data_IF_239908782538
#
_entry.id   IF_239908782538
#
_cell.length_a   1.000
_cell.length_b   1.000
_cell.length_c   1.000
_cell.angle_alpha   90.00
_cell.angle_beta   90.00
_cell.angle_gamma   90.00
#
_symmetry.space_group_name_H-M   'P 1'
#
loop_
_entity.id
_entity.type
_entity.pdbx_description
1 polymer ?
#
# COMPACT_ATOMS: atom_id res chain seq x y z
N UNK A 1 -41.22 -35.13 0.09
CA UNK A 1 -40.48 -33.90 0.27
C UNK A 1 -38.93 -34.35 0.17
N UNK A 2 -38.49 -32.71 -0.43
CA UNK A 2 -37.57 -32.90 -1.31
C UNK A 2 -36.33 -32.66 -0.49
N UNK A 3 -34.89 -32.91 -1.27
CA UNK A 3 -33.71 -32.42 -1.57
C UNK A 3 -32.37 -32.45 -0.34
N UNK A 4 -31.89 -33.44 -1.49
CA UNK A 4 -30.23 -33.30 -0.69
C UNK A 4 -29.34 -31.83 -0.75
N UNK A 5 -28.60 -31.63 0.03
CA UNK A 5 -27.57 -30.65 -0.49
C UNK A 5 -26.26 -30.67 0.11
N UNK A 6 -25.33 -31.10 -0.76
CA UNK A 6 -24.11 -31.32 -0.96
C UNK A 6 -23.54 -29.95 -0.35
N UNK A 7 -22.52 -29.57 0.40
CA UNK A 7 -21.41 -28.57 -0.28
C UNK A 7 -19.74 -28.30 0.59
N UNK A 8 -19.24 -29.36 0.52
CA UNK A 8 -17.73 -29.03 0.10
C UNK A 8 -16.74 -27.62 1.23
N UNK A 9 -15.76 -27.95 1.99
CA UNK A 9 -14.90 -27.70 3.12
C UNK A 9 -14.55 -25.94 2.40
N UNK A 10 -14.45 -24.72 3.85
CA UNK A 10 -13.49 -23.83 3.78
C UNK A 10 -12.30 -24.46 3.63
N UNK A 11 -11.42 -23.98 2.77
CA UNK A 11 -9.57 -23.37 2.93
C UNK A 11 -9.31 -22.66 4.33
N UNK A 12 -8.85 -23.24 5.38
CA UNK A 12 -8.49 -22.37 6.26
C UNK A 12 -7.01 -21.70 5.54
N UNK A 13 -7.79 -20.30 5.62
CA UNK A 13 -7.08 -19.39 5.03
C UNK A 13 -5.49 -19.01 6.25
N UNK A 14 -4.70 -18.89 5.55
CA UNK A 14 -3.22 -19.06 5.98
C UNK A 14 -3.05 -17.57 6.86
N UNK A 15 -2.17 -17.68 8.12
CA UNK A 15 -1.69 -16.14 8.41
C UNK A 15 -1.99 -14.78 7.83
N UNK A 16 -3.71 -13.99 7.87
CA UNK A 16 -3.65 -13.10 7.01
C UNK A 16 -2.38 -12.16 7.29
N UNK A 17 -2.03 -11.93 5.60
CA UNK A 17 -0.60 -11.04 5.34
C UNK A 17 -0.97 -9.88 6.22
N UNK A 18 -0.05 -9.61 6.79
CA UNK A 18 -0.26 -8.54 7.96
C UNK A 18 0.29 -6.91 6.69
N UNK A 19 -0.21 -6.39 7.09
CA UNK A 19 -0.57 -4.92 5.93
C UNK A 19 1.58 -4.09 6.70
N UNK A 20 1.99 -3.58 5.65
CA UNK A 20 3.29 -3.29 6.11
C UNK A 20 3.15 -2.07 5.49
N UNK A 21 3.17 -1.01 5.86
CA UNK A 21 2.97 0.61 6.27
C UNK A 21 4.46 1.05 4.83
N UNK A 22 5.64 0.82 5.37
CA UNK A 22 6.61 1.17 4.42
C UNK A 22 6.85 0.33 2.91
N UNK A 23 6.14 -0.58 3.38
CA UNK A 23 5.83 -1.24 1.58
C UNK A 23 5.05 -1.11 0.90
N UNK A 24 3.91 -0.40 1.37
CA UNK A 24 2.64 0.04 0.65
C UNK A 24 3.19 1.47 0.12
N UNK A 25 4.41 2.38 1.23
CA UNK A 25 4.54 3.37 0.30
C UNK A 25 5.80 3.48 -0.31
N UNK A 26 6.44 2.43 -0.43
CA UNK A 26 7.41 2.21 -1.50
C UNK A 26 6.80 2.12 -2.83
N UNK A 27 5.69 1.18 -2.61
CA UNK A 27 4.70 0.81 -4.17
C UNK A 27 4.20 2.37 -4.44
N UNK A 28 3.37 2.38 -3.76
CA UNK A 28 2.10 4.04 -4.11
C UNK A 28 3.46 5.37 -4.73
N UNK A 29 4.65 5.59 -4.15
CA UNK A 29 5.60 6.23 -4.37
C UNK A 29 5.90 5.84 -5.84
N UNK A 30 6.61 4.30 -6.15
CA UNK A 30 7.17 4.25 -7.55
C UNK A 30 5.47 4.63 -8.53
N UNK A 31 4.22 4.01 -7.88
CA UNK A 31 3.06 4.38 -8.98
C UNK A 31 3.14 6.09 -9.32
N UNK A 32 3.09 6.67 -8.40
CA UNK A 32 2.92 8.10 -8.16
C UNK A 32 4.07 9.10 -9.23
N UNK A 33 4.79 8.27 -9.61
CA UNK A 33 6.50 8.82 -10.07
C UNK A 33 6.02 8.12 -11.69
N UNK A 34 5.65 6.97 -11.77
CA UNK A 34 5.11 6.69 -12.99
C UNK A 34 4.07 6.83 -13.97
N UNK A 35 3.25 6.99 -13.35
CA UNK A 35 1.70 7.58 -13.82
C UNK A 35 1.20 9.24 -13.55
N UNK A 36 1.75 9.76 -12.13
CA UNK A 36 1.59 11.11 -11.87
C UNK A 36 0.20 10.71 -10.90
N UNK A 37 0.28 11.69 -10.08
CA UNK A 37 -0.90 12.12 -8.76
C UNK A 37 -2.32 11.79 -9.36
N UNK A 38 -2.88 12.32 -10.25
CA UNK A 38 -3.97 12.47 -11.38
C UNK A 38 -4.51 10.76 -11.76
N UNK A 39 -3.53 10.59 -12.76
CA UNK A 39 -3.72 9.55 -13.22
C UNK A 39 -3.46 7.98 -12.62
N UNK A 40 -3.31 8.05 -11.10
CA UNK A 40 -3.34 7.18 -10.14
C UNK A 40 -4.80 6.84 -9.52
N UNK A 41 -5.59 5.90 -9.83
CA UNK A 41 -6.70 5.63 -9.18
C UNK A 41 -6.36 4.52 -7.50
N UNK A 42 -7.67 4.98 -6.58
CA UNK A 42 -7.24 3.64 -5.66
C UNK A 42 -7.55 2.51 -5.93
N UNK A 43 -8.00 1.76 -7.49
CA UNK A 43 -7.97 0.32 -7.55
C UNK A 43 -6.19 0.04 -7.81
N UNK A 44 -5.77 0.64 -8.88
CA UNK A 44 -4.22 0.48 -9.08
C UNK A 44 -3.23 1.19 -7.88
N UNK A 45 -3.52 1.73 -6.55
CA UNK A 45 -3.06 1.20 -5.45
C UNK A 45 -3.06 0.49 -4.63
N UNK A 46 -4.40 -0.42 -4.68
CA UNK A 46 -4.92 -1.58 -4.02
C UNK A 46 -4.06 -2.54 -4.70
N UNK A 47 -4.25 -2.43 -5.94
CA UNK A 47 -3.27 -3.63 -7.32
C UNK A 47 -1.99 -3.35 -6.42
N UNK A 48 -1.81 -2.41 -6.79
CA UNK A 48 0.30 -2.07 -6.46
C UNK A 48 0.26 -2.49 -5.01
N UNK A 49 0.12 -1.84 -4.30
CA UNK A 49 0.29 -2.44 -2.56
C UNK A 49 -0.21 -3.68 -2.19
N UNK A 50 -1.25 -4.30 -2.78
CA UNK A 50 -1.47 -5.53 -2.31
C UNK A 50 -2.31 -5.29 -0.92
N UNK A 51 -2.70 -4.00 -0.37
CA UNK A 51 -3.31 -3.77 0.35
C UNK A 51 -5.15 -3.66 0.06
N UNK A 52 -6.05 -3.96 1.29
CA UNK A 52 -7.74 -3.42 0.49
C UNK A 52 -7.47 -1.81 0.89
N UNK A 53 -8.39 -1.62 0.04
CA UNK A 53 -8.95 0.09 0.16
C UNK A 53 -9.15 0.70 1.31
N UNK A 54 -9.86 -0.34 2.57
CA UNK A 54 -10.16 -0.12 3.59
C UNK A 54 -8.90 -0.08 4.72
N UNK A 55 -8.09 -0.76 4.16
CA UNK A 55 -7.04 -0.84 4.76
C UNK A 55 -5.56 0.51 4.87
N UNK A 56 -5.71 0.74 3.30
CA UNK A 56 -5.40 1.77 2.83
C UNK A 56 -6.13 3.32 3.60
N UNK A 57 -7.20 3.39 3.13
CA UNK A 57 -7.82 4.94 4.23
C UNK A 57 -7.55 4.49 5.69
N UNK A 58 -7.87 3.37 6.35
CA UNK A 58 -7.36 3.51 7.85
C UNK A 58 -6.65 4.02 8.22
N UNK A 59 -4.93 3.64 7.55
CA UNK A 59 -3.67 3.58 7.46
C UNK A 59 -3.44 5.87 6.71
N UNK A 60 -4.08 6.06 5.89
CA UNK A 60 -3.88 7.14 5.35
C UNK A 60 -5.00 8.16 5.29
N UNK A 61 -5.87 8.09 5.39
CA UNK A 61 -7.16 8.43 5.67
C UNK A 61 -7.76 8.97 4.25
N UNK A 62 -6.93 9.11 2.62
CA UNK A 62 -7.51 9.14 2.02
C UNK A 62 -6.39 9.46 0.53
N UNK A 63 -6.80 8.97 -0.78
CA UNK A 63 -5.53 9.38 -1.92
C UNK A 63 -4.56 10.44 -1.51
N UNK A 64 -4.93 11.41 -1.22
CA UNK A 64 -3.66 12.53 -0.67
C UNK A 64 -3.12 12.54 0.20
N UNK A 65 -3.82 11.95 1.28
CA UNK A 65 -2.66 11.59 2.54
C UNK A 65 -1.70 10.50 2.75
N UNK A 66 -2.40 9.56 1.54
CA UNK A 66 -1.02 8.65 1.06
C UNK A 66 -0.26 9.39 0.44
N UNK A 67 -0.27 10.22 -0.75
CA UNK A 67 1.27 11.27 -1.59
C UNK A 67 1.24 12.06 -0.37
N UNK A 68 0.95 12.64 0.24
CA UNK A 68 1.57 13.01 1.44
C UNK A 68 2.33 12.41 2.28
N UNK A 69 2.13 11.26 2.74
CA UNK A 69 3.08 10.23 3.45
C UNK A 69 4.18 9.58 2.79
N UNK A 70 3.83 9.53 1.12
CA UNK A 70 5.39 9.79 -0.01
C UNK A 70 6.35 10.79 0.17
N UNK A 71 5.47 11.96 0.12
CA UNK A 71 6.56 13.06 0.30
C UNK A 71 7.02 13.16 1.25
N UNK A 72 6.65 12.81 2.46
CA UNK A 72 7.19 13.03 3.85
C UNK A 72 8.41 12.05 3.97
N UNK A 73 8.20 10.84 3.85
CA UNK A 73 9.53 9.48 3.91
C UNK A 73 10.29 10.32 2.65
N UNK A 74 10.29 10.50 1.46
CA UNK A 74 11.11 11.16 0.71
C UNK A 74 12.17 12.35 1.08
N UNK A 75 10.98 12.97 2.10
CA UNK A 75 11.98 14.27 2.42
C UNK A 75 13.08 13.84 3.45
N UNK A 76 12.25 12.60 4.35
CA UNK A 76 13.25 12.40 5.40
C UNK A 76 14.18 11.28 4.83
N UNK A 77 14.11 10.87 3.86
CA UNK A 77 15.41 9.86 3.38
C UNK A 77 16.43 10.45 2.48
N UNK A 78 16.01 11.93 1.93
CA UNK A 78 16.79 13.22 1.15
C UNK A 78 17.72 13.55 2.66
N UNK A 79 16.88 13.48 3.64
CA UNK A 79 17.58 14.84 4.88
C UNK A 79 19.09 13.77 5.23
N UNK A 80 18.35 12.33 5.65
CA UNK A 80 19.18 11.42 6.03
C UNK A 80 20.58 11.11 5.06
N UNK A 81 20.22 11.37 4.06
CA UNK A 81 21.36 10.61 2.88
C UNK A 81 22.60 12.07 2.63
N UNK A 82 21.45 13.33 2.66
CA UNK A 82 22.32 14.62 2.84
C UNK A 82 23.24 14.75 3.88
N UNK A 83 23.06 14.46 5.28
CA UNK A 83 23.74 14.42 6.14
C UNK A 83 25.04 13.81 6.38
N UNK A 84 25.30 12.57 6.02
CA UNK A 84 25.74 11.57 5.33
C UNK A 84 27.51 12.22 5.09
N UNK A 85 27.93 13.27 5.14
CA UNK A 85 29.42 13.44 4.54
C UNK A 85 30.44 12.44 4.43
N UNK A 86 29.79 11.70 3.53
CA UNK A 86 31.08 10.18 2.55
C UNK A 86 32.40 10.70 2.85
N UNK A 87 33.34 10.70 3.89
CA UNK A 87 34.68 10.14 3.90
C UNK A 87 35.25 10.91 2.53
N UNK A 88 35.88 12.23 2.32
CA UNK A 88 37.03 12.30 1.52
C UNK A 88 37.77 11.82 2.58
#
# INVERSE_FOLDING_TARGET
MTTDTTSCAKKSRGRPKVFNREVALDKAMTLFWQHGYEATSLADLVEATGAKAPTLYAEFTNKEGLFRAVLERLHHSLCLKARSPALL
#
